data_IF_309101929653
#
_entry.id   IF_309101929653
#
_cell.length_a   1.000
_cell.length_b   1.000
_cell.length_c   1.000
_cell.angle_alpha   90.00
_cell.angle_beta   90.00
_cell.angle_gamma   90.00
#
_symmetry.space_group_name_H-M   'P 1'
#
loop_
_entity.id
_entity.type
_entity.pdbx_description
1 polymer ?
#
# COMPACT_ATOMS: atom_id res chain seq x y z
N UNK A 1 8.93 12.79 11.43
CA UNK A 1 7.60 12.17 11.44
C UNK A 1 8.33 10.74 11.70
N UNK A 2 7.49 10.12 12.97
CA UNK A 2 8.46 8.71 13.31
C UNK A 2 7.96 7.59 12.46
N UNK A 3 9.19 6.81 12.24
CA UNK A 3 9.08 5.79 11.07
C UNK A 3 8.62 4.34 11.27
N UNK A 4 7.71 4.66 12.65
CA UNK A 4 6.57 3.52 13.33
C UNK A 4 5.27 4.07 12.58
N UNK A 5 5.18 5.20 12.41
CA UNK A 5 3.76 5.62 11.86
C UNK A 5 3.51 5.29 10.67
N UNK A 6 4.50 5.45 9.73
CA UNK A 6 4.89 5.09 7.93
C UNK A 6 4.72 3.57 8.10
N UNK A 7 4.97 2.17 8.43
CA UNK A 7 5.43 1.17 8.93
C UNK A 7 3.54 0.90 9.46
N UNK A 8 3.00 1.65 10.31
CA UNK A 8 1.51 1.08 11.19
C UNK A 8 0.54 1.26 10.16
N UNK A 9 0.81 2.30 8.99
CA UNK A 9 0.05 3.04 7.87
C UNK A 9 0.30 1.72 6.91
N UNK A 10 1.17 1.18 6.33
CA UNK A 10 1.45 0.02 5.43
C UNK A 10 1.03 -0.91 5.73
N UNK A 11 0.61 -1.56 7.00
CA UNK A 11 0.57 -2.72 7.39
C UNK A 11 -1.02 -2.75 7.36
N UNK A 12 -1.49 -1.54 8.00
CA UNK A 12 -3.21 -1.20 8.13
C UNK A 12 -3.36 -1.45 7.05
N UNK A 13 -3.09 -0.89 5.81
CA UNK A 13 -3.11 -0.88 3.96
C UNK A 13 -3.56 -2.55 3.53
N UNK A 14 -1.97 -2.85 3.74
CA UNK A 14 -1.60 -4.83 3.41
C UNK A 14 -2.92 -5.40 3.97
N UNK A 15 -3.07 -4.90 5.18
CA UNK A 15 -4.52 -5.92 5.83
C UNK A 15 -5.97 -6.07 5.25
N UNK A 16 -6.30 -4.82 4.46
CA UNK A 16 -7.53 -4.59 3.87
C UNK A 16 -6.54 -5.00 2.66
N UNK A 17 -6.26 -5.18 1.72
CA UNK A 17 -5.29 -5.58 0.36
C UNK A 17 -5.18 -6.96 0.53
N UNK A 18 -5.36 -7.79 1.94
CA UNK A 18 -5.29 -9.22 1.79
C UNK A 18 -7.10 -9.69 1.41
N UNK A 19 -8.02 -8.78 1.24
CA UNK A 19 -9.04 -9.36 0.23
C UNK A 19 -9.16 -9.62 -0.91
N UNK A 20 -8.07 -8.84 -1.63
CA UNK A 20 -7.59 -8.45 -2.85
C UNK A 20 -6.80 -9.70 -3.32
N UNK A 21 -7.07 -10.24 -4.74
CA UNK A 21 -8.60 -10.79 -5.05
C UNK A 21 -9.37 -11.88 -4.63
N UNK A 22 -9.08 -12.50 -3.54
CA UNK A 22 -9.95 -13.22 -3.02
C UNK A 22 -11.42 -13.60 -3.46
N UNK A 23 -11.92 -12.33 -2.86
CA UNK A 23 -13.45 -11.51 -3.31
C UNK A 23 -13.60 -11.67 -4.41
N UNK A 24 -12.90 -12.10 -5.67
CA UNK A 24 -13.13 -12.58 -7.13
C UNK A 24 -13.50 -13.70 -7.19
N UNK A 25 -13.59 -14.22 -6.76
CA UNK A 25 -14.09 -15.69 -6.59
C UNK A 25 -15.51 -16.01 -6.19
N UNK A 26 -16.16 -15.06 -6.76
CA UNK A 26 -17.93 -15.36 -6.38
C UNK A 26 -18.37 -15.81 -7.65
N UNK A 27 -19.49 -16.71 -7.31
CA UNK A 27 -20.43 -17.54 -8.54
C UNK A 27 -20.93 -16.44 -9.66
N UNK A 28 -20.57 -15.42 -9.11
CA UNK A 28 -20.94 -14.66 -10.65
C UNK A 28 -20.04 -13.49 -10.76
N UNK A 29 -18.89 -13.79 -10.52
CA UNK A 29 -17.29 -13.20 -11.17
C UNK A 29 -16.50 -12.99 -10.21
N UNK A 30 -15.96 -11.68 -10.45
CA UNK A 30 -14.61 -10.91 -10.02
C UNK A 30 -15.54 -9.81 -8.73
N UNK A 31 -15.72 -10.04 -7.81
CA UNK A 31 -16.26 -9.22 -6.77
C UNK A 31 -15.04 -8.43 -5.87
N UNK A 32 -14.93 -7.25 -6.20
CA UNK A 32 -13.97 -6.32 -5.77
C UNK A 32 -14.77 -5.92 -4.51
N UNK A 33 -14.21 -5.92 -3.57
CA UNK A 33 -14.27 -4.99 -2.09
C UNK A 33 -14.45 -4.00 -2.35
N UNK A 34 -15.17 -3.06 -2.25
CA UNK A 34 -14.94 -1.74 -2.33
C UNK A 34 -14.16 -0.94 -1.28
N UNK A 35 -14.04 -1.42 -0.28
CA UNK A 35 -12.82 -1.17 0.66
C UNK A 35 -11.40 -1.82 0.53
N UNK A 36 -11.27 -2.69 -0.13
CA UNK A 36 -10.03 -2.68 -1.00
C UNK A 36 -9.54 -2.42 -2.09
N UNK A 37 -10.75 -1.65 -2.79
CA UNK A 37 -10.00 -0.67 -3.70
C UNK A 37 -9.51 0.67 -3.45
N UNK A 38 -10.38 1.09 -2.44
CA UNK A 38 -9.87 1.82 -1.70
C UNK A 38 -8.59 2.08 -0.54
N UNK A 39 -8.44 0.63 -0.10
CA UNK A 39 -6.67 0.64 0.00
C UNK A 39 -5.49 0.75 -0.50
N UNK A 40 -6.08 -0.26 -1.76
CA UNK A 40 -5.16 -0.25 -3.01
C UNK A 40 -4.84 1.23 -3.63
N UNK A 41 -6.05 2.45 -3.81
CA UNK A 41 -5.31 3.67 -3.96
C UNK A 41 -4.88 4.51 -2.76
N UNK A 42 -5.22 4.12 -2.09
CA UNK A 42 -4.48 5.04 -0.65
C UNK A 42 -3.13 4.90 -0.58
N UNK A 43 -3.05 3.15 -0.45
CA UNK A 43 -1.21 2.49 -0.64
C UNK A 43 -0.55 3.25 -1.96
N UNK A 44 -0.67 3.26 -3.29
CA UNK A 44 -0.26 3.98 -4.54
C UNK A 44 0.10 5.09 -3.49
N UNK A 45 -0.93 5.99 -3.32
CA UNK A 45 -0.79 7.17 -2.79
C UNK A 45 0.85 7.50 -1.78
N UNK A 46 0.81 6.27 -0.83
CA UNK A 46 1.56 6.54 0.14
C UNK A 46 2.71 6.26 -0.26
N UNK A 47 2.87 5.36 -1.32
CA UNK A 47 4.25 4.68 -1.69
C UNK A 47 4.83 5.57 -2.62
N UNK A 48 4.07 6.41 -3.68
CA UNK A 48 4.50 7.55 -4.80
C UNK A 48 4.80 8.84 -4.03
N UNK A 49 4.49 9.15 -2.74
CA UNK A 49 4.36 10.61 -1.84
C UNK A 49 5.46 10.42 -0.91
N UNK A 50 5.65 9.03 -0.23
CA UNK A 50 6.27 8.88 0.99
C UNK A 50 7.70 8.02 0.45
N UNK A 51 7.24 6.29 0.09
CA UNK A 51 8.13 5.37 0.14
C UNK A 51 9.14 5.69 -1.05
N UNK A 52 8.72 6.17 -2.47
CA UNK A 52 10.11 6.59 -3.28
C UNK A 52 11.01 7.28 -3.33
N UNK A 53 10.50 8.76 -2.31
CA UNK A 53 11.26 9.99 -2.29
C UNK A 53 12.63 9.28 -0.95
N UNK A 54 11.40 8.13 -0.01
CA UNK A 54 12.86 8.05 0.90
C UNK A 54 14.01 7.44 0.37
N UNK A 55 13.70 6.14 -0.28
CA UNK A 55 14.48 5.17 -0.88
C UNK A 55 15.44 6.62 -1.78
N UNK A 56 15.14 7.58 -3.19
CA UNK A 56 15.98 7.87 -3.69
C UNK A 56 17.19 9.02 -2.69
N UNK A 57 16.42 9.26 -1.74
CA UNK A 57 17.23 9.79 -0.57
C UNK A 57 18.16 9.09 0.04
N UNK A 58 18.01 7.85 0.40
CA UNK A 58 19.17 7.16 0.91
C UNK A 58 20.19 6.39 -0.30
N UNK A 59 19.81 6.60 -1.30
CA UNK A 59 20.37 5.89 -2.80
C UNK A 59 21.27 6.70 -3.09
N UNK A 60 20.99 8.41 -2.84
CA UNK A 60 21.77 9.34 -3.22
C UNK A 60 22.86 9.69 -1.92
N UNK A 61 22.91 9.22 -1.19
CA UNK A 61 23.65 9.65 0.19
C UNK A 61 24.29 8.37 0.37
N UNK A 62 24.15 7.35 0.01
CA UNK A 62 25.31 6.13 -0.50
C UNK A 62 26.29 6.34 -1.77
N UNK A 63 25.99 6.84 -2.39
CA UNK A 63 26.47 7.35 -3.77
C UNK A 63 27.57 8.37 -3.24
N UNK A 64 27.44 9.57 -2.19
CA UNK A 64 29.07 10.28 -1.98
C UNK A 64 29.47 9.30 -0.47
#
# INVERSE_FOLDING_TARGET
MDDTSLHDRLNGLYDQLRDFPEGGRCEHGTYLKPRAYVAFLDLRQLIEREVLPALHRMDSDKRR
#
